data_IF_699264310550
#
_entry.id   IF_699264310550
#
_cell.length_a   1.000
_cell.length_b   1.000
_cell.length_c   1.000
_cell.angle_alpha   90.00
_cell.angle_beta   90.00
_cell.angle_gamma   90.00
#
_symmetry.space_group_name_H-M   'P 1'
#
loop_
_entity.id
_entity.type
_entity.pdbx_description
1 polymer ?
#
# COMPACT_ATOMS: atom_id res chain seq x y z
N UNK A 1 -12.58 -42.04 28.95
CA UNK A 1 -13.21 -41.74 27.75
C UNK A 1 -13.47 -40.16 27.88
N UNK A 2 -13.43 -39.62 28.43
CA UNK A 2 -13.79 -38.24 29.12
C UNK A 2 -12.48 -37.14 28.49
N UNK A 3 -10.90 -37.20 28.72
CA UNK A 3 -10.14 -36.70 28.44
C UNK A 3 -10.08 -36.23 26.39
N UNK A 4 -10.26 -37.11 25.85
CA UNK A 4 -10.31 -37.54 24.08
C UNK A 4 -10.94 -36.12 23.90
N UNK A 5 -12.47 -35.94 24.61
CA UNK A 5 -13.52 -35.54 24.04
C UNK A 5 -12.90 -33.98 24.61
N UNK A 6 -12.36 -33.72 26.07
CA UNK A 6 -11.95 -32.48 26.23
C UNK A 6 -10.64 -31.46 25.72
N UNK A 7 -9.95 -32.53 25.40
CA UNK A 7 -8.69 -32.00 24.27
C UNK A 7 -9.23 -31.75 22.62
N UNK A 8 -10.17 -32.36 22.31
CA UNK A 8 -10.58 -31.83 20.73
C UNK A 8 -11.58 -30.59 20.90
N UNK A 9 -12.43 -30.34 22.26
CA UNK A 9 -13.07 -29.38 22.44
C UNK A 9 -11.96 -28.27 22.34
N UNK A 10 -10.87 -28.50 23.56
CA UNK A 10 -10.11 -27.16 23.42
C UNK A 10 -9.34 -26.81 22.46
N UNK A 11 -9.13 -26.98 21.28
CA UNK A 11 -8.59 -27.93 20.02
C UNK A 11 -9.43 -26.81 18.56
N UNK A 12 -10.35 -27.11 18.94
CA UNK A 12 -11.95 -26.42 18.31
C UNK A 12 -11.55 -24.76 18.85
N UNK A 13 -12.00 -24.47 20.37
CA UNK A 13 -11.90 -23.55 20.55
C UNK A 13 -10.72 -22.79 19.94
N UNK A 14 -9.78 -23.18 20.41
CA UNK A 14 -8.21 -22.88 20.36
C UNK A 14 -8.03 -22.23 18.47
N UNK A 15 -8.38 -23.41 17.29
CA UNK A 15 -8.43 -22.98 16.13
C UNK A 15 -9.38 -21.66 16.05
N UNK A 16 -10.46 -22.32 16.11
CA UNK A 16 -11.52 -20.75 15.97
C UNK A 16 -10.92 -19.82 16.15
N UNK A 17 -10.05 -19.28 17.55
CA UNK A 17 -10.09 -18.27 17.99
C UNK A 17 -8.75 -17.40 17.18
N UNK A 18 -8.00 -18.55 16.53
CA UNK A 18 -7.13 -18.27 16.26
C UNK A 18 -7.16 -17.60 14.22
N UNK A 19 -8.15 -18.41 13.70
CA UNK A 19 -8.53 -18.06 12.49
C UNK A 19 -9.70 -16.78 12.63
N UNK A 20 -10.11 -16.42 13.67
CA UNK A 20 -11.01 -15.17 14.02
C UNK A 20 -10.03 -14.53 14.16
N UNK A 21 -9.13 -13.92 14.81
CA UNK A 21 -7.85 -13.34 14.82
C UNK A 21 -6.83 -13.05 13.38
N UNK A 22 -6.42 -13.73 12.67
CA UNK A 22 -6.42 -13.48 11.53
C UNK A 22 -6.91 -13.07 10.25
N UNK A 23 -8.58 -13.72 9.89
CA UNK A 23 -9.62 -13.09 9.46
C UNK A 23 -9.75 -11.42 10.04
N UNK A 24 -10.16 -10.97 11.65
CA UNK A 24 -9.92 -9.19 11.88
C UNK A 24 -8.87 -9.05 11.49
N UNK A 25 -7.73 -9.50 11.24
CA UNK A 25 -6.34 -8.09 11.40
C UNK A 25 -6.10 -8.37 10.01
N UNK A 26 -6.71 -9.37 8.76
CA UNK A 26 -6.58 -9.35 7.70
C UNK A 26 -7.93 -8.54 7.24
N UNK A 27 -9.18 -8.46 7.89
CA UNK A 27 -10.16 -7.42 7.13
C UNK A 27 -10.20 -5.87 7.39
N UNK A 28 -9.27 -5.86 8.53
CA UNK A 28 -8.69 -4.41 8.87
C UNK A 28 -8.01 -3.93 8.42
N UNK A 29 -6.98 -4.58 7.38
CA UNK A 29 -5.69 -4.47 6.99
C UNK A 29 -6.55 -4.09 5.54
N UNK A 30 -7.50 -5.20 5.05
CA UNK A 30 -8.04 -4.46 3.31
C UNK A 30 -9.03 -3.94 3.00
N UNK A 31 -9.81 -3.53 3.81
CA UNK A 31 -11.08 -3.09 4.04
C UNK A 31 -11.37 -1.51 5.16
N UNK A 32 -10.86 -1.73 5.72
CA UNK A 32 -10.91 -0.83 7.07
C UNK A 32 -11.71 -1.81 8.27
N UNK A 33 -11.42 -0.91 9.45
CA UNK A 33 -11.66 -1.38 11.29
C UNK A 33 -13.50 -2.35 10.58
N UNK A 34 -14.35 -1.42 10.41
CA UNK A 34 -15.81 -1.77 10.10
C UNK A 34 -16.07 -3.12 9.77
N UNK A 35 -15.60 -3.35 8.06
CA UNK A 35 -15.25 -4.58 7.80
C UNK A 35 -14.64 -5.57 8.01
N UNK A 36 -13.51 -5.42 8.89
CA UNK A 36 -12.83 -6.70 9.82
C UNK A 36 -13.68 -6.55 11.11
N UNK A 37 -14.24 -6.22 11.58
CA UNK A 37 -15.25 -6.31 13.10
C UNK A 37 -16.21 -7.08 12.22
N UNK A 38 -17.04 -6.95 11.38
CA UNK A 38 -18.08 -7.61 10.39
C UNK A 38 -17.78 -9.24 10.42
N UNK A 39 -16.32 -9.74 9.39
CA UNK A 39 -15.81 -11.14 9.40
C UNK A 39 -15.55 -11.50 10.70
N UNK A 40 -14.97 -10.67 11.77
CA UNK A 40 -14.57 -11.38 13.11
C UNK A 40 -15.79 -11.63 13.54
N UNK A 41 -17.14 -10.82 13.68
CA UNK A 41 -18.19 -11.43 13.94
C UNK A 41 -19.01 -12.55 13.05
N UNK A 42 -18.88 -12.44 11.59
CA UNK A 42 -19.03 -13.83 11.25
C UNK A 42 -18.67 -15.13 11.62
N UNK A 43 -17.32 -14.94 11.73
CA UNK A 43 -16.63 -16.39 11.68
C UNK A 43 -16.45 -16.95 13.15
N UNK A 44 -16.81 -16.08 13.91
CA UNK A 44 -17.31 -16.58 15.67
C UNK A 44 -18.45 -17.22 15.64
N UNK A 45 -19.56 -16.58 15.01
CA UNK A 45 -20.54 -17.58 14.73
C UNK A 45 -20.81 -18.69 14.10
N UNK A 46 -20.54 -18.63 13.10
CA UNK A 46 -19.71 -20.12 12.41
C UNK A 46 -19.12 -20.92 13.42
N UNK A 47 -18.44 -20.44 14.08
CA UNK A 47 -17.59 -21.60 15.30
C UNK A 47 -18.59 -21.82 15.74
N UNK A 48 -19.63 -21.04 16.54
CA UNK A 48 -20.56 -21.27 17.48
C UNK A 48 -21.55 -22.31 17.11
N UNK A 49 -21.81 -22.33 15.82
CA UNK A 49 -22.70 -22.78 15.08
C UNK A 49 -22.19 -24.39 14.44
N UNK A 50 -21.13 -24.14 13.95
CA UNK A 50 -19.87 -25.40 13.84
C UNK A 50 -19.88 -26.61 14.78
N UNK A 51 -19.37 -25.67 15.99
CA UNK A 51 -18.92 -26.83 17.12
C UNK A 51 -20.51 -27.08 17.92
N UNK A 52 -21.86 -26.30 17.94
CA UNK A 52 -22.80 -26.97 17.75
C UNK A 52 -23.36 -28.16 17.54
N UNK A 53 -23.26 -27.86 16.05
CA UNK A 53 -23.18 -29.06 15.04
C UNK A 53 -22.74 -30.35 15.04
N UNK A 54 -21.29 -30.05 15.17
CA UNK A 54 -20.65 -31.45 15.59
C UNK A 54 -20.39 -32.14 16.39
N UNK A 55 -20.77 -31.15 18.45
CA UNK A 55 -20.44 -31.80 19.62
C UNK A 55 -21.95 -32.05 20.04
N UNK A 56 -22.93 -31.64 19.49
CA UNK A 56 -24.60 -31.69 20.25
C UNK A 56 -25.28 -32.54 19.44
N UNK A 57 -25.21 -31.89 17.74
CA UNK A 57 -26.89 -32.49 17.41
C UNK A 57 -25.96 -33.44 16.15
N UNK A 58 -26.51 -34.64 15.77
CA UNK A 58 -26.53 -35.17 14.83
C UNK A 58 -26.57 -34.57 13.66
N UNK A 59 -25.99 -34.87 12.45
CA UNK A 59 -25.68 -34.15 11.33
C UNK A 59 -26.65 -34.39 10.35
N UNK A 60 -27.88 -33.26 10.11
CA UNK A 60 -28.58 -33.28 8.77
C UNK A 60 -27.91 -33.28 7.36
N UNK A 61 -28.54 -33.67 6.70
CA UNK A 61 -28.12 -33.17 5.06
C UNK A 61 -27.86 -32.02 4.76
N UNK A 62 -29.07 -30.83 5.53
CA UNK A 62 -28.98 -29.80 5.29
C UNK A 62 -28.33 -28.89 5.80
N UNK A 63 -27.65 -29.35 6.76
CA UNK A 63 -26.16 -28.19 7.91
C UNK A 63 -24.98 -28.19 7.28
N UNK A 64 -24.87 -29.74 6.25
CA UNK A 64 -23.76 -30.09 6.16
C UNK A 64 -23.47 -29.42 4.73
N UNK A 65 -24.51 -29.18 4.32
CA UNK A 65 -24.91 -28.43 2.62
C UNK A 65 -24.75 -26.31 2.82
N UNK A 66 -24.92 -26.35 3.75
CA UNK A 66 -25.08 -24.79 4.66
C UNK A 66 -23.94 -24.58 4.84
N UNK A 67 -23.49 -25.34 5.16
CA UNK A 67 -22.02 -25.21 6.04
C UNK A 67 -20.56 -25.36 4.79
N UNK A 68 -20.58 -26.26 3.83
CA UNK A 68 -20.41 -26.18 2.57
C UNK A 68 -20.46 -24.84 1.90
N UNK A 69 -21.55 -24.53 1.53
CA UNK A 69 -21.84 -23.16 0.88
C UNK A 69 -20.87 -21.97 1.60
N UNK A 70 -20.87 -22.19 2.83
CA UNK A 70 -20.57 -21.07 3.40
C UNK A 70 -19.13 -21.02 3.62
N UNK A 71 -18.42 -22.39 3.65
CA UNK A 71 -17.07 -22.50 3.49
C UNK A 71 -16.09 -21.79 2.16
N UNK A 72 -17.40 -22.59 1.40
CA UNK A 72 -16.15 -22.43 0.21
C UNK A 72 -16.49 -20.36 0.04
N UNK A 73 -17.58 -19.55 0.81
CA UNK A 73 -17.48 -18.31 0.38
C UNK A 73 -16.53 -17.87 1.17
N UNK A 74 -16.23 -18.22 2.42
CA UNK A 74 -14.93 -17.79 2.78
C UNK A 74 -13.68 -17.93 2.05
N UNK A 75 -13.85 -19.08 1.97
CA UNK A 75 -12.55 -19.29 0.95
C UNK A 75 -11.92 -18.48 -0.49
N UNK A 76 -13.44 -18.25 -0.55
CA UNK A 76 -13.29 -17.76 -2.03
C UNK A 76 -12.84 -16.17 -1.79
N UNK A 77 -13.32 -15.97 -0.76
CA UNK A 77 -13.21 -14.37 -0.06
C UNK A 77 -11.29 -14.65 0.86
N UNK A 78 -11.07 -15.39 0.90
CA UNK A 78 -9.70 -15.70 1.47
C UNK A 78 -8.76 -15.74 0.45
N UNK A 79 -9.11 -16.47 -0.72
CA UNK A 79 -8.37 -16.18 -2.03
C UNK A 79 -8.50 -15.16 -2.72
N UNK A 80 -9.40 -13.98 -2.29
CA UNK A 80 -9.51 -13.17 -3.47
C UNK A 80 -8.21 -11.87 -3.04
N UNK A 81 -7.43 -11.55 -3.94
CA UNK A 81 -5.79 -11.17 -3.76
C UNK A 81 -6.87 -9.97 -2.94
N UNK A 82 -6.07 -9.62 -2.03
CA UNK A 82 -5.65 -8.55 -1.22
C UNK A 82 -5.50 -6.87 -2.58
N UNK A 83 -6.69 -6.63 -2.49
CA UNK A 83 -6.90 -5.34 -3.20
C UNK A 83 -6.56 -4.53 -1.83
N UNK A 84 -5.36 -3.97 -1.77
CA UNK A 84 -4.78 -3.11 -1.05
C UNK A 84 -5.47 -1.48 -1.36
N UNK A 85 -5.87 -1.36 0.03
CA UNK A 85 -5.96 0.48 -0.63
C UNK A 85 -4.82 1.25 -1.16
N UNK A 86 -5.50 2.17 -1.84
CA UNK A 86 -4.48 2.63 -3.01
C UNK A 86 -2.83 2.97 -2.19
N UNK A 87 -3.51 3.88 -0.73
CA UNK A 87 -2.80 4.55 -0.20
C UNK A 87 -1.73 3.97 0.27
N UNK A 88 -2.12 2.34 1.03
CA UNK A 88 -1.37 1.00 1.49
C UNK A 88 -0.47 0.29 0.82
N UNK A 89 -1.32 0.70 -0.80
CA UNK A 89 -0.36 0.13 -1.80
C UNK A 89 0.78 0.58 -2.59
N UNK A 90 1.21 1.74 -2.13
CA UNK A 90 2.22 2.78 -2.03
C UNK A 90 2.99 2.17 -1.61
N UNK A 91 3.21 1.74 0.08
CA UNK A 91 4.11 1.17 1.01
C UNK A 91 4.53 -0.31 1.04
N UNK A 92 3.80 -0.74 -0.04
CA UNK A 92 4.11 -2.05 -0.04
C UNK A 92 5.06 -2.33 -1.25
N UNK A 93 4.52 -1.36 -2.45
CA UNK A 93 5.77 -1.19 -3.68
C UNK A 93 6.45 -0.27 -3.63
N UNK A 94 7.13 -0.08 -2.35
CA UNK A 94 8.42 0.69 -2.25
C UNK A 94 9.37 0.89 -3.18
N UNK A 95 9.92 -1.13 -3.71
CA UNK A 95 10.75 -1.23 -4.53
C UNK A 95 10.54 -0.85 -6.09
N UNK A 96 9.43 -1.09 -6.27
CA UNK A 96 8.54 -0.70 -7.77
C UNK A 96 9.05 0.42 -7.78
N UNK A 97 8.41 1.65 -6.92
CA UNK A 97 8.65 3.00 -7.43
C UNK A 97 9.71 3.46 -7.03
N UNK A 98 10.98 3.03 -6.40
CA UNK A 98 12.03 3.27 -6.25
C UNK A 98 12.62 2.94 -7.68
N UNK A 99 12.43 1.69 -8.09
CA UNK A 99 12.84 1.51 -9.77
C UNK A 99 12.37 2.09 -10.56
N UNK A 100 10.86 2.67 -10.72
CA UNK A 100 10.32 3.52 -11.31
C UNK A 100 11.00 5.07 -11.31
N UNK A 101 11.09 5.63 -10.25
CA UNK A 101 11.99 7.02 -10.14
C UNK A 101 13.16 6.75 -10.55
N UNK A 102 13.99 5.80 -10.50
CA UNK A 102 15.59 5.91 -10.96
C UNK A 102 15.28 6.18 -12.51
N UNK A 103 14.23 5.13 -13.18
CA UNK A 103 14.27 4.94 -14.31
C UNK A 103 13.31 6.20 -14.69
N UNK A 104 12.74 7.12 -14.61
CA UNK A 104 12.40 8.18 -14.93
C UNK A 104 13.53 9.10 -15.12
N UNK A 105 13.79 8.93 -13.95
CA UNK A 105 14.81 10.56 -13.57
C UNK A 105 15.85 10.12 -14.19
N UNK A 106 16.40 8.81 -14.48
CA UNK A 106 17.58 8.40 -15.58
C UNK A 106 17.51 9.09 -16.83
N UNK A 107 16.37 8.59 -17.33
CA UNK A 107 15.96 8.94 -18.42
C UNK A 107 15.90 10.53 -18.83
N UNK A 108 14.87 11.12 -17.90
CA UNK A 108 15.08 12.57 -17.53
C UNK A 108 16.52 13.17 -17.90
N UNK A 109 17.21 12.90 -17.09
CA UNK A 109 18.76 13.58 -16.77
C UNK A 109 19.86 13.25 -18.06
N UNK A 110 19.37 11.90 -18.50
CA UNK A 110 20.39 11.04 -19.86
C UNK A 110 19.75 11.89 -21.53
N UNK A 111 18.47 12.50 -21.46
CA UNK A 111 17.98 13.46 -22.69
C UNK A 111 18.23 14.68 -23.00
N UNK A 112 18.45 15.21 -21.65
CA UNK A 112 19.09 16.72 -21.71
C UNK A 112 20.39 16.94 -21.09
N UNK A 113 21.03 17.27 -22.65
CA UNK A 113 22.32 17.91 -21.77
C UNK A 113 23.11 19.00 -20.63
N UNK A 114 21.63 19.82 -20.87
CA UNK A 114 22.30 20.77 -19.54
C UNK A 114 21.60 20.28 -18.22
N UNK A 115 21.20 18.70 -18.01
CA UNK A 115 20.96 18.07 -17.36
C UNK A 115 22.65 17.40 -16.29
N UNK A 116 23.41 17.38 -17.44
CA UNK A 116 24.39 16.18 -17.43
C UNK A 116 25.37 16.00 -15.78
N UNK A 117 25.85 17.52 -15.37
CA UNK A 117 26.10 17.83 -14.02
C UNK A 117 25.12 17.56 -12.53
N UNK A 118 24.01 17.13 -13.15
CA UNK A 118 22.33 17.01 -11.68
C UNK A 118 22.65 15.35 -11.44
N UNK A 119 23.29 14.80 -9.89
CA UNK A 119 22.95 14.04 -9.37
C UNK A 119 21.70 13.19 -8.76
N UNK A 120 21.30 12.24 -8.47
CA UNK A 120 20.37 11.93 -7.70
C UNK A 120 20.71 10.66 -6.78
N UNK A 121 20.34 10.34 -5.89
CA UNK A 121 20.09 9.95 -4.69
C UNK A 121 18.69 9.31 -4.65
N UNK A 122 18.59 7.71 -4.15
CA UNK A 122 17.04 7.71 -3.57
C UNK A 122 17.18 6.94 -2.71
N UNK A 123 16.58 7.27 -1.50
CA UNK A 123 16.37 6.88 0.26
C UNK A 123 15.08 5.47 0.26
N UNK A 124 15.42 5.06 0.80
CA UNK A 124 14.46 3.85 0.97
C UNK A 124 13.93 4.07 2.79
N UNK A 125 13.30 5.06 2.74
CA UNK A 125 12.53 5.22 4.25
C UNK A 125 11.50 4.51 4.62
N UNK A 126 10.40 5.41 5.17
CA UNK A 126 8.64 5.29 5.13
C UNK A 126 8.18 5.37 3.96
N UNK A 127 8.69 6.17 2.98
CA UNK A 127 8.28 6.77 1.42
C UNK A 127 9.43 6.77 0.97
N UNK A 128 9.83 6.31 -0.23
CA UNK A 128 10.62 6.89 -1.36
C UNK A 128 11.32 8.39 -1.31
N UNK A 129 12.74 8.31 -0.80
CA UNK A 129 13.23 9.94 -0.94
C UNK A 129 13.71 10.15 -2.17
N UNK A 130 13.70 10.94 -3.15
CA UNK A 130 14.64 11.56 -3.83
C UNK A 130 15.04 12.49 -3.64
N UNK A 131 16.63 12.62 -3.18
CA UNK A 131 17.58 13.78 -3.14
C UNK A 131 17.93 14.06 -4.29
N UNK A 132 18.19 15.56 -4.91
CA UNK A 132 18.73 15.85 -6.39
C UNK A 132 19.94 16.85 -6.23
N UNK A 133 20.66 16.83 -6.64
CA UNK A 133 22.03 17.40 -6.34
C UNK A 133 22.61 17.79 -7.93
N UNK A 134 23.01 19.15 -8.13
CA UNK A 134 23.93 19.40 -9.01
C UNK A 134 24.31 20.77 -9.47
N UNK A 135 24.70 20.76 -10.25
CA UNK A 135 25.11 22.37 -11.07
C UNK A 135 24.43 22.70 -12.19
N UNK A 136 23.48 23.41 -12.73
CA UNK A 136 23.25 23.96 -13.71
C UNK A 136 23.54 24.95 -14.65
N UNK A 137 23.40 25.38 -16.10
CA UNK A 137 23.92 26.18 -16.76
C UNK A 137 23.91 27.66 -15.96
N UNK A 138 22.34 27.74 -15.98
CA UNK A 138 21.63 28.98 -15.33
C UNK A 138 20.44 29.22 -14.82
N UNK A 139 20.00 30.01 -13.92
CA UNK A 139 18.57 29.68 -13.32
C UNK A 139 17.34 29.17 -14.08
N UNK A 140 16.91 29.73 -15.47
CA UNK A 140 16.41 29.34 -16.23
C UNK A 140 16.11 27.72 -16.93
N UNK A 141 17.27 27.28 -16.50
CA UNK A 141 16.87 25.57 -16.63
C UNK A 141 17.06 25.06 -15.23
N UNK A 142 16.72 25.94 -14.21
CA UNK A 142 16.27 25.05 -13.00
C UNK A 142 14.81 25.18 -13.28
N UNK A 143 13.94 26.04 -13.72
CA UNK A 143 12.67 26.22 -13.85
C UNK A 143 11.90 25.20 -15.09
N UNK A 144 13.04 24.77 -15.89
CA UNK A 144 12.59 23.71 -16.72
C UNK A 144 12.90 22.57 -16.08
N UNK A 145 13.71 22.35 -15.27
CA UNK A 145 13.65 21.03 -14.97
C UNK A 145 12.57 21.23 -13.56
N UNK A 146 12.15 21.86 -12.46
CA UNK A 146 11.39 21.54 -12.21
C UNK A 146 9.63 21.45 -12.76
N UNK A 147 9.70 22.21 -14.21
CA UNK A 147 8.46 22.05 -14.97
C UNK A 147 8.41 20.65 -15.34
N UNK A 148 9.96 19.97 -15.64
CA UNK A 148 9.96 18.30 -16.06
C UNK A 148 9.74 17.32 -15.07
N UNK A 149 10.07 17.80 -14.19
CA UNK A 149 9.94 17.01 -12.93
C UNK A 149 8.32 16.49 -12.48
N UNK A 150 7.35 18.02 -12.19
CA UNK A 150 6.44 17.77 -11.93
C UNK A 150 5.27 17.07 -12.77
N UNK A 151 5.67 16.62 -14.38
CA UNK A 151 5.13 15.88 -15.27
C UNK A 151 5.28 14.35 -15.10
N UNK A 152 6.21 14.19 -13.85
CA UNK A 152 6.79 12.53 -13.79
C UNK A 152 5.91 11.91 -12.92
N UNK A 153 5.26 10.61 -13.11
CA UNK A 153 4.11 9.98 -12.51
C UNK A 153 5.06 9.43 -11.33
N UNK A 154 6.35 9.41 -10.64
CA UNK A 154 6.57 8.98 -9.23
C UNK A 154 6.92 10.06 -8.33
N UNK A 155 6.59 11.85 -9.27
CA UNK A 155 6.47 12.65 -7.88
C UNK A 155 4.81 12.43 -7.09
N UNK A 156 4.14 11.99 -7.55
CA UNK A 156 3.08 11.56 -6.79
C UNK A 156 3.18 10.44 -6.10
N UNK A 157 4.21 9.52 -5.52
CA UNK A 157 4.44 8.59 -4.67
C UNK A 157 5.44 8.30 -4.20
N UNK A 158 6.52 9.79 -4.36
CA UNK A 158 7.27 9.88 -3.70
C UNK A 158 7.84 11.40 -2.98
N UNK A 159 8.78 11.35 -1.62
CA UNK A 159 9.15 12.78 -1.78
C UNK A 159 10.14 13.33 -2.60
N UNK A 160 10.32 14.42 -2.86
CA UNK A 160 11.20 14.74 -3.56
C UNK A 160 12.01 16.60 -2.69
N UNK A 161 13.23 15.88 -3.06
CA UNK A 161 13.75 17.63 -2.23
C UNK A 161 15.06 17.77 -3.23
N UNK A 162 15.65 19.09 -3.16
CA UNK A 162 16.36 19.57 -4.31
C UNK A 162 17.41 20.28 -4.33
N UNK A 163 18.77 20.36 -3.75
CA UNK A 163 19.66 21.04 -4.20
C UNK A 163 20.58 21.82 -5.43
N UNK A 164 20.38 22.42 -6.12
CA UNK A 164 20.91 23.21 -7.28
C UNK A 164 21.42 24.51 -7.40
N UNK A 165 22.45 24.05 -7.98
CA UNK A 165 23.33 25.62 -7.92
C UNK A 165 23.78 26.22 -9.71
N UNK A 166 22.81 27.05 -9.67
CA UNK A 166 23.02 27.54 -11.24
C UNK A 166 24.58 28.42 -11.46
N UNK A 167 25.35 27.60 -12.32
CA UNK A 167 26.71 28.16 -12.78
C UNK A 167 27.26 29.52 -12.98
N UNK A 168 26.12 30.08 -14.07
CA UNK A 168 26.38 31.67 -13.90
C UNK A 168 25.83 32.82 -12.67
N UNK A 169 25.34 32.55 -12.13
CA UNK A 169 25.33 33.74 -10.93
C UNK A 169 25.84 32.68 -9.43
N UNK A 170 25.80 31.97 -9.31
CA UNK A 170 26.45 31.22 -8.13
C UNK A 170 25.24 30.67 -7.11
N UNK A 171 24.07 31.21 -7.48
CA UNK A 171 22.67 30.76 -6.34
C UNK A 171 22.54 29.77 -6.60
N UNK A 172 22.10 29.84 -5.31
CA UNK A 172 21.77 28.07 -4.85
C UNK A 172 20.11 28.02 -4.81
N UNK A 173 19.34 26.99 -5.17
CA UNK A 173 17.96 26.75 -5.14
C UNK A 173 17.80 25.38 -4.77
N UNK A 174 17.19 25.80 -3.48
CA UNK A 174 16.67 24.78 -3.00
C UNK A 174 14.68 24.42 -2.90
N UNK A 175 14.67 22.92 -3.06
CA UNK A 175 13.61 23.18 -3.59
C UNK A 175 12.97 21.54 -3.10
N UNK A 176 11.26 21.44 -2.60
CA UNK A 176 10.61 20.45 -1.95
C UNK A 176 9.53 20.17 -2.84
N UNK A 177 8.79 18.82 -2.56
CA UNK A 177 7.13 18.40 -3.15
C UNK A 177 6.33 19.42 -3.18
N UNK A 178 6.51 20.51 -1.73
CA UNK A 178 5.53 21.77 -1.74
C UNK A 178 5.71 22.47 -2.76
N UNK A 179 7.07 22.37 -4.01
CA UNK A 179 6.94 23.57 -4.92
C UNK A 179 6.62 22.97 -6.44
N UNK A 180 6.43 21.81 -5.93
CA UNK A 180 5.57 21.21 -7.38
C UNK A 180 4.07 21.13 -7.58
N UNK A 181 3.32 20.68 -6.24
CA UNK A 181 1.89 20.69 -6.31
C UNK A 181 1.70 22.18 -6.55
N UNK A 182 1.45 23.27 -6.97
CA UNK A 182 1.24 24.44 -6.93
C UNK A 182 0.36 24.79 -8.15
N UNK A 183 0.44 24.04 -9.29
CA UNK A 183 -0.64 24.06 -10.69
C UNK A 183 -1.45 23.31 -10.40
N UNK A 184 -1.87 22.03 -9.96
CA UNK A 184 -2.84 21.03 -9.73
C UNK A 184 -4.03 22.11 -9.78
N UNK A 185 -3.99 22.69 -8.18
CA UNK A 185 -5.21 22.95 -7.61
C UNK A 185 -6.31 24.27 -7.98
N UNK A 186 -5.31 24.88 -9.03
CA UNK A 186 -5.96 26.40 -9.82
C UNK A 186 -6.89 25.47 -11.09
N UNK A 187 -6.66 24.52 -11.44
CA UNK A 187 -7.81 24.23 -12.70
C UNK A 187 -8.85 23.52 -12.44
N UNK A 188 -8.71 23.04 -11.32
CA UNK A 188 -10.03 22.88 -10.65
C UNK A 188 -11.15 23.51 -10.24
N UNK A 189 -11.23 24.68 -10.22
CA UNK A 189 -12.07 25.43 -9.56
C UNK A 189 -12.14 26.88 -10.78
N UNK A 190 -11.71 26.56 -12.44
CA UNK A 190 -11.96 26.84 -13.20
C UNK A 190 -13.21 25.76 -14.00
N UNK A 191 -14.20 24.71 -13.97
CA UNK A 191 -14.87 24.01 -14.33
C UNK A 191 -15.97 23.91 -14.05
#
# INVERSE_FOLDING_TARGET
MTDRKRNAKLGWWISSVAITCVLLLRGHYLLGPSVGITFAFMTLAIAVIGYRYLCIQTPTRTGVVMFSIFAMTCTAIMFTPATFSPDVQHFINKYKNDRTARRELATLLEENADYRDIRFETEQLKVVFVSIRGTVPNGGVIDSLLADLSRLDFVRYCSLDGRLTARDTGAVHEFSDDHLHFDTENDADNQ
#
